data_IF_054673040815
#
_entry.id   IF_054673040815
#
_cell.length_a   1.000
_cell.length_b   1.000
_cell.length_c   1.000
_cell.angle_alpha   90.00
_cell.angle_beta   90.00
_cell.angle_gamma   90.00
#
_symmetry.space_group_name_H-M   'P 1'
#
loop_
_entity.id
_entity.type
_entity.pdbx_description
1 polymer ?
#
# COMPACT_ATOMS: atom_id res chain seq x y z
N UNK A 1 -2.48 13.77 11.12
CA UNK A 1 -1.27 13.25 10.73
C UNK A 1 -0.64 13.35 9.06
N UNK A 2 0.25 14.14 9.09
CA UNK A 2 0.92 13.81 8.09
C UNK A 2 1.41 12.58 7.15
N UNK A 3 0.96 12.46 6.23
CA UNK A 3 1.57 10.80 5.78
C UNK A 3 2.86 10.31 5.84
N UNK A 4 3.90 11.36 5.31
CA UNK A 4 5.14 11.33 5.90
C UNK A 4 5.46 11.01 7.43
N UNK A 5 4.70 11.32 7.76
CA UNK A 5 4.91 10.94 9.72
C UNK A 5 4.19 9.53 9.98
N UNK A 6 3.17 9.19 9.86
CA UNK A 6 2.52 7.86 9.61
C UNK A 6 3.51 6.92 8.66
N UNK A 7 4.27 6.70 7.80
CA UNK A 7 5.38 5.83 6.98
C UNK A 7 5.86 5.84 8.27
N UNK A 8 6.24 7.11 8.33
CA UNK A 8 7.89 7.07 9.20
C UNK A 8 7.44 6.10 10.78
N UNK A 9 6.43 6.30 11.07
CA UNK A 9 6.39 5.45 12.63
C UNK A 9 5.90 3.73 11.63
N UNK A 10 5.29 3.83 10.94
CA UNK A 10 4.90 2.25 10.45
C UNK A 10 6.77 1.65 10.23
N UNK A 11 7.78 2.22 9.51
CA UNK A 11 9.11 1.71 9.07
C UNK A 11 9.30 1.44 11.01
N UNK A 12 9.29 2.84 11.45
CA UNK A 12 10.57 2.50 13.25
C UNK A 12 9.64 1.13 13.53
N UNK A 13 8.15 0.72 13.85
CA UNK A 13 7.76 -0.35 14.06
C UNK A 13 8.03 -1.10 13.78
N UNK A 14 8.38 -1.54 12.57
CA UNK A 14 8.86 -2.62 11.85
C UNK A 14 10.23 -3.16 11.73
N UNK A 15 11.08 -2.00 11.91
CA UNK A 15 12.79 -2.11 12.89
C UNK A 15 12.31 -2.41 14.19
N UNK A 16 11.68 -2.05 15.31
CA UNK A 16 11.49 -2.14 16.79
C UNK A 16 11.10 -3.48 16.57
N UNK A 17 9.67 -4.46 15.97
CA UNK A 17 9.54 -5.52 15.90
C UNK A 17 10.76 -6.57 15.47
N UNK A 18 11.64 -6.26 14.51
CA UNK A 18 13.01 -6.85 14.02
C UNK A 18 13.86 -7.18 15.14
N UNK A 19 14.35 -6.34 16.03
CA UNK A 19 15.14 -6.23 16.99
C UNK A 19 14.61 -6.57 18.27
N UNK A 20 14.01 -6.94 18.60
CA UNK A 20 12.97 -7.50 19.68
C UNK A 20 12.94 -9.27 19.07
N UNK A 21 12.84 -9.15 17.75
CA UNK A 21 12.69 -11.09 17.24
C UNK A 21 14.53 -11.21 17.43
N UNK A 22 15.43 -10.63 17.38
CA UNK A 22 16.57 -10.76 17.21
C UNK A 22 17.59 -10.89 19.27
N UNK A 23 16.46 -9.71 19.53
CA UNK A 23 16.70 -10.18 21.31
C UNK A 23 16.27 -11.85 21.65
N UNK A 24 15.17 -11.83 21.34
CA UNK A 24 14.47 -13.16 21.88
C UNK A 24 15.49 -14.12 21.70
N UNK A 25 15.92 -14.42 19.66
CA UNK A 25 16.83 -15.34 19.43
C UNK A 25 18.24 -15.81 20.43
N UNK A 26 18.44 -14.49 20.81
CA UNK A 26 19.83 -14.27 21.19
C UNK A 26 19.75 -14.77 23.02
N UNK A 27 18.63 -14.41 23.69
CA UNK A 27 17.85 -14.81 25.27
C UNK A 27 18.08 -16.07 25.37
N UNK A 28 17.18 -17.18 23.93
CA UNK A 28 17.41 -18.77 23.74
C UNK A 28 18.76 -18.98 23.71
N UNK A 29 19.38 -18.68 22.68
CA UNK A 29 20.69 -19.34 22.50
C UNK A 29 21.72 -19.22 24.14
N UNK A 30 21.48 -18.02 24.63
CA UNK A 30 22.32 -17.87 25.96
C UNK A 30 21.82 -18.69 26.96
N UNK A 31 20.38 -18.70 27.28
CA UNK A 31 19.77 -19.85 28.27
C UNK A 31 20.26 -20.97 28.00
N UNK A 32 20.14 -22.10 26.75
CA UNK A 32 20.98 -22.96 26.36
C UNK A 32 22.68 -23.36 26.60
N UNK A 33 23.21 -22.28 26.54
CA UNK A 33 24.84 -22.31 26.35
C UNK A 33 24.48 -22.28 28.52
N UNK A 34 23.99 -21.23 28.58
CA UNK A 34 24.37 -21.58 30.68
C UNK A 34 23.86 -22.45 31.02
N UNK A 35 22.90 -23.33 31.15
CA UNK A 35 22.45 -24.54 31.33
C UNK A 35 23.26 -25.72 30.70
N UNK A 36 23.98 -25.74 29.75
CA UNK A 36 25.03 -26.80 29.57
C UNK A 36 26.13 -26.61 30.18
N UNK A 37 26.75 -25.54 30.27
CA UNK A 37 27.81 -25.08 31.59
C UNK A 37 27.68 -25.36 32.89
N UNK A 38 26.44 -25.22 33.47
CA UNK A 38 26.29 -25.65 34.69
C UNK A 38 26.17 -27.23 35.26
N UNK A 39 25.52 -28.16 33.74
CA UNK A 39 25.49 -29.18 33.74
C UNK A 39 27.40 -29.59 33.60
N UNK A 40 28.08 -29.84 32.99
CA UNK A 40 29.27 -29.95 32.51
C UNK A 40 30.11 -29.24 33.79
N UNK A 41 30.42 -28.03 34.29
CA UNK A 41 31.10 -27.59 35.33
C UNK A 41 30.59 -28.05 36.86
N UNK A 42 29.33 -28.30 36.85
CA UNK A 42 28.82 -29.08 38.32
C UNK A 42 29.27 -30.01 38.98
N UNK A 43 29.61 -30.94 38.05
CA UNK A 43 30.76 -32.64 38.49
C UNK A 43 31.82 -31.85 39.54
N UNK A 44 32.40 -31.07 38.62
CA UNK A 44 33.98 -31.06 38.89
C UNK A 44 33.84 -30.17 40.24
N UNK A 45 33.09 -29.09 40.22
CA UNK A 45 33.16 -27.86 40.86
C UNK A 45 32.45 -28.46 42.59
N UNK A 46 31.18 -29.18 42.27
CA UNK A 46 30.15 -29.48 43.94
C UNK A 46 30.21 -30.98 44.05
N UNK A 47 31.09 -31.77 43.18
CA UNK A 47 31.43 -32.77 44.18
C UNK A 47 29.97 -34.08 43.76
N UNK A 48 30.35 -35.26 43.59
CA UNK A 48 28.67 -36.40 42.74
C UNK A 48 28.03 -35.58 43.84
N UNK A 49 27.85 -35.86 45.22
CA UNK A 49 26.80 -35.91 46.33
C UNK A 49 26.07 -34.19 46.51
N UNK A 50 26.84 -33.14 46.08
CA UNK A 50 25.81 -31.83 46.16
C UNK A 50 25.23 -31.80 44.43
N UNK A 51 25.71 -32.40 43.50
CA UNK A 51 25.04 -33.07 42.22
C UNK A 51 23.93 -33.35 42.21
N UNK A 52 24.03 -34.30 42.97
CA UNK A 52 22.90 -35.34 43.06
C UNK A 52 21.64 -34.81 43.71
N UNK A 53 21.90 -34.62 45.09
CA UNK A 53 20.81 -33.37 45.86
C UNK A 53 20.27 -32.15 44.95
N UNK A 54 21.19 -31.83 44.20
CA UNK A 54 20.67 -30.32 43.49
C UNK A 54 19.25 -30.61 42.76
N UNK A 55 19.97 -32.02 41.73
CA UNK A 55 18.83 -32.57 40.87
C UNK A 55 17.57 -33.40 41.18
N UNK A 56 17.60 -33.58 42.67
CA UNK A 56 16.38 -34.37 43.03
C UNK A 56 15.63 -32.51 42.87
N UNK A 57 16.52 -31.54 43.74
CA UNK A 57 15.80 -30.23 44.43
C UNK A 57 15.07 -30.18 43.15
N UNK A 58 15.62 -29.87 41.73
CA UNK A 58 15.10 -29.60 40.81
C UNK A 58 13.81 -30.22 40.52
N UNK A 59 14.47 -31.44 40.33
CA UNK A 59 12.94 -32.60 39.81
C UNK A 59 11.33 -32.17 40.68
N UNK A 60 11.98 -32.33 42.24
CA UNK A 60 10.71 -32.25 42.89
C UNK A 60 9.85 -30.92 42.98
N UNK A 61 10.81 -29.81 42.19
CA UNK A 61 10.30 -27.97 42.42
C UNK A 61 9.50 -28.12 41.00
N UNK A 62 9.76 -29.01 39.95
CA UNK A 62 9.19 -28.98 38.28
C UNK A 62 7.79 -29.63 38.31
N UNK A 63 8.28 -30.77 39.21
CA UNK A 63 6.69 -31.56 39.63
C UNK A 63 6.03 -31.64 39.82
N UNK A 64 6.14 -30.67 41.38
CA UNK A 64 5.37 -31.12 42.51
C UNK A 64 4.68 -29.48 42.92
N UNK A 65 5.93 -28.36 42.10
CA UNK A 65 5.56 -27.30 42.78
C UNK A 65 5.83 -26.95 44.42
N UNK A 66 6.30 -27.97 45.18
CA UNK A 66 6.80 -28.44 46.76
C UNK A 66 7.92 -28.99 46.58
N UNK A 67 8.26 -28.32 47.30
CA UNK A 67 10.02 -29.58 47.51
C UNK A 67 9.76 -29.80 49.35
N UNK A 68 9.87 -30.83 49.17
CA UNK A 68 9.73 -32.10 50.51
C UNK A 68 11.01 -31.51 51.46
N UNK A 69 10.60 -31.83 52.79
CA UNK A 69 11.29 -31.13 54.11
C UNK A 69 12.52 -32.58 53.64
N UNK A 70 12.78 -33.59 53.43
CA UNK A 70 13.78 -34.55 53.59
C UNK A 70 14.68 -33.59 52.12
N UNK A 71 14.41 -33.51 50.90
CA UNK A 71 15.25 -32.96 49.75
C UNK A 71 16.29 -31.56 50.41
N UNK A 72 15.00 -31.23 51.27
CA UNK A 72 15.72 -29.95 51.32
C UNK A 72 16.84 -29.95 52.67
N UNK A 73 16.61 -30.76 53.67
CA UNK A 73 17.73 -31.41 54.62
C UNK A 73 18.90 -31.97 53.63
N UNK A 74 18.78 -32.98 53.07
CA UNK A 74 19.91 -33.54 52.09
C UNK A 74 20.66 -32.20 51.24
N UNK A 75 19.91 -31.43 51.07
CA UNK A 75 20.54 -30.31 49.82
C UNK A 75 21.48 -29.55 50.66
N UNK A 76 20.55 -29.25 52.40
CA UNK A 76 21.39 -28.13 52.82
C UNK A 76 22.45 -29.06 53.43
N UNK A 77 22.61 -30.06 54.23
CA UNK A 77 23.73 -30.89 54.23
C UNK A 77 24.97 -31.32 53.07
N UNK A 78 24.26 -31.50 51.80
CA UNK A 78 25.61 -31.94 51.03
C UNK A 78 26.18 -30.25 50.78
N UNK A 79 25.57 -28.92 50.79
CA UNK A 79 26.20 -27.50 50.99
C UNK A 79 26.48 -27.59 52.05
N UNK A 80 26.63 -27.89 53.22
CA UNK A 80 27.64 -27.64 54.76
C UNK A 80 28.66 -28.31 55.08
N UNK A 81 28.81 -29.82 54.72
CA UNK A 81 29.79 -30.88 54.27
C UNK A 81 31.03 -29.95 52.91
N UNK A 82 29.91 -29.77 51.96
CA UNK A 82 31.25 -29.01 51.04
C UNK A 82 31.76 -27.84 51.15
N UNK A 83 31.23 -26.68 52.00
CA UNK A 83 31.80 -25.60 52.61
C UNK A 83 33.10 -25.73 53.10
N UNK A 84 32.77 -27.21 54.26
CA UNK A 84 33.76 -27.09 54.78
C UNK A 84 35.20 -27.84 54.37
N UNK A 85 35.11 -28.56 53.14
CA UNK A 85 35.80 -29.17 52.22
C UNK A 85 36.39 -27.66 50.85
N UNK A 86 36.29 -27.18 50.83
CA UNK A 86 36.44 -26.12 49.67
C UNK A 86 36.66 -24.81 49.93
N UNK A 87 36.87 -24.18 50.97
CA UNK A 87 37.00 -22.91 51.63
C UNK A 87 35.34 -22.21 51.07
N UNK A 88 34.65 -21.37 52.35
CA UNK A 88 34.04 -19.99 51.99
C UNK A 88 33.98 -19.45 50.98
N UNK A 89 34.86 -19.25 50.45
CA UNK A 89 35.40 -17.85 48.97
C UNK A 89 34.85 -18.65 47.66
N UNK A 90 35.09 -20.08 47.66
CA UNK A 90 34.94 -21.23 46.40
C UNK A 90 33.22 -20.86 46.01
N UNK A 91 32.59 -20.91 46.98
CA UNK A 91 31.17 -21.42 47.16
C UNK A 91 30.42 -20.04 47.03
N UNK A 92 30.64 -19.12 47.27
CA UNK A 92 30.64 -17.51 47.47
C UNK A 92 30.66 -16.98 45.67
N UNK A 93 32.01 -17.02 45.23
CA UNK A 93 31.75 -17.14 44.02
C UNK A 93 31.25 -17.52 42.56
N UNK A 94 30.45 -19.24 43.60
CA UNK A 94 30.02 -19.85 42.09
C UNK A 94 28.51 -19.44 42.09
N UNK A 95 27.54 -19.39 43.53
CA UNK A 95 26.76 -19.38 44.51
C UNK A 95 25.93 -17.80 43.79
N UNK A 96 27.08 -16.66 44.19
CA UNK A 96 26.42 -15.23 44.25
C UNK A 96 26.24 -14.84 42.73
N UNK A 97 26.72 -15.68 41.74
CA UNK A 97 26.53 -14.88 40.19
C UNK A 97 24.91 -16.27 39.99
N UNK A 98 25.16 -17.37 40.10
CA UNK A 98 23.73 -17.93 39.89
C UNK A 98 22.36 -17.43 40.64
N UNK A 99 22.67 -16.86 41.82
CA UNK A 99 21.17 -16.71 42.12
C UNK A 99 21.23 -14.87 41.60
N UNK A 100 22.02 -14.25 41.27
CA UNK A 100 22.00 -12.89 40.71
C UNK A 100 21.61 -12.76 38.76
N UNK A 101 21.55 -14.51 38.39
CA UNK A 101 21.08 -14.50 36.78
C UNK A 101 19.64 -15.36 37.20
N UNK A 102 19.31 -15.29 38.60
CA UNK A 102 18.31 -15.58 38.48
C UNK A 102 17.29 -14.93 38.58
N UNK A 103 17.81 -13.73 39.80
CA UNK A 103 16.83 -12.61 39.90
C UNK A 103 16.70 -11.81 38.54
N UNK A 104 18.13 -11.48 37.99
CA UNK A 104 17.59 -11.28 36.54
C UNK A 104 16.76 -11.55 35.41
N UNK A 105 16.70 -12.85 35.50
CA UNK A 105 15.75 -13.62 34.80
C UNK A 105 14.45 -13.63 35.22
N UNK A 106 14.03 -13.38 36.01
CA UNK A 106 13.26 -13.05 36.66
C UNK A 106 12.33 -11.49 36.61
N UNK A 107 13.27 -10.68 36.65
CA UNK A 107 12.99 -9.18 36.13
C UNK A 107 13.05 -9.04 35.09
N UNK A 108 13.69 -9.53 34.19
CA UNK A 108 13.67 -9.50 33.07
C UNK A 108 12.03 -10.12 32.45
N UNK A 109 11.83 -11.58 32.78
CA UNK A 109 10.43 -12.10 32.78
C UNK A 109 8.90 -10.95 33.55
N UNK A 110 9.38 -10.24 33.85
CA UNK A 110 8.21 -9.43 34.28
C UNK A 110 8.43 -7.99 33.55
N UNK A 111 9.46 -7.36 33.08
CA UNK A 111 9.58 -6.00 32.23
C UNK A 111 8.99 -6.73 30.62
N UNK A 112 9.20 -7.55 30.40
CA UNK A 112 8.75 -8.67 28.95
C UNK A 112 7.45 -8.28 29.23
N UNK A 113 6.71 -9.13 30.32
CA UNK A 113 5.26 -9.06 29.88
C UNK A 113 4.40 -7.67 30.16
N UNK A 114 5.28 -6.47 31.06
CA UNK A 114 5.00 -4.91 31.13
C UNK A 114 5.25 -4.64 29.44
N UNK A 115 5.87 -4.87 28.64
CA UNK A 115 6.36 -4.30 27.39
C UNK A 115 5.44 -5.36 26.61
N UNK A 116 4.62 -6.42 26.72
CA UNK A 116 3.74 -7.10 25.80
C UNK A 116 2.22 -6.24 25.89
N UNK A 117 1.85 -6.13 27.83
CA UNK A 117 1.32 -5.58 27.79
C UNK A 117 0.54 -3.87 27.30
N UNK A 118 2.07 -3.43 27.39
CA UNK A 118 2.09 -2.07 26.61
C UNK A 118 1.49 -2.19 24.92
N UNK A 119 3.00 -2.98 24.12
CA UNK A 119 1.95 -2.95 22.98
C UNK A 119 1.09 -3.93 22.84
N UNK A 120 0.06 -4.35 23.33
CA UNK A 120 -1.50 -4.40 22.96
C UNK A 120 -1.84 -3.33 23.17
N UNK A 121 -1.91 -2.93 24.38
CA UNK A 121 -2.33 -1.44 24.64
C UNK A 121 -2.17 -0.37 23.78
N UNK A 122 -1.33 -0.50 22.83
CA UNK A 122 -0.42 0.64 21.89
C UNK A 122 -1.44 0.27 20.54
N UNK A 123 -1.41 -1.00 20.48
CA UNK A 123 -2.61 -1.39 19.21
C UNK A 123 -4.20 -1.44 19.56
N UNK A 124 -4.25 -1.45 20.37
CA UNK A 124 -5.86 -0.92 21.07
C UNK A 124 -6.13 0.71 20.59
N UNK A 125 -5.20 1.38 21.47
CA UNK A 125 -5.35 3.10 20.84
C UNK A 125 -5.16 3.11 19.59
N UNK A 126 -3.98 2.49 18.37
CA UNK A 126 -3.89 2.79 17.07
C UNK A 126 -5.34 2.32 16.94
N UNK A 127 -6.01 0.93 16.75
CA UNK A 127 -7.27 1.17 16.13
C UNK A 127 -8.18 1.86 16.56
N UNK A 128 -8.52 2.74 17.85
CA UNK A 128 -9.22 3.57 18.39
C UNK A 128 -9.56 4.53 17.06
N UNK A 129 -8.05 4.80 17.53
CA UNK A 129 -7.58 5.93 16.28
C UNK A 129 -8.08 6.14 15.04
N UNK A 130 -7.45 5.15 14.46
CA UNK A 130 -8.27 4.44 13.03
C UNK A 130 -9.36 4.73 12.94
N UNK A 131 -10.62 4.06 14.18
CA UNK A 131 -11.57 4.44 14.03
C UNK A 131 -12.37 6.08 13.85
N UNK A 132 -12.07 6.19 14.85
CA UNK A 132 -11.80 7.88 14.61
C UNK A 132 -11.52 8.67 13.78
N UNK A 133 -10.60 8.26 13.04
CA UNK A 133 -10.38 8.79 12.18
C UNK A 133 -11.13 8.80 10.93
N UNK A 134 -11.68 7.42 10.71
CA UNK A 134 -12.81 6.96 10.01
C UNK A 134 -13.74 7.71 10.00
N UNK A 135 -14.52 7.70 11.24
CA UNK A 135 -16.07 7.94 11.51
C UNK A 135 -15.86 10.23 11.13
N UNK A 136 -14.86 10.85 11.44
CA UNK A 136 -14.49 11.85 10.96
C UNK A 136 -14.33 12.09 9.77
N UNK A 137 -13.86 11.38 9.01
CA UNK A 137 -14.10 11.57 7.48
C UNK A 137 -15.26 10.63 6.82
N UNK A 138 -16.56 10.31 7.96
CA UNK A 138 -17.76 9.91 6.76
C UNK A 138 -18.01 10.51 7.06
N UNK A 139 -18.29 11.21 8.03
CA UNK A 139 -19.49 12.74 9.06
C UNK A 139 -18.68 13.39 7.51
N UNK A 140 -17.19 13.95 7.48
CA UNK A 140 -17.12 14.86 6.33
C UNK A 140 -17.55 14.50 5.32
N UNK A 141 -17.51 13.56 4.85
CA UNK A 141 -18.29 12.92 3.33
C UNK A 141 -19.71 13.01 3.15
N UNK A 142 -20.41 12.55 4.56
CA UNK A 142 -21.88 13.38 4.46
C UNK A 142 -21.93 14.50 4.33
N UNK A 143 -21.14 15.50 4.88
CA UNK A 143 -21.72 17.20 4.63
C UNK A 143 -21.27 17.35 3.33
N UNK A 144 -19.78 16.56 3.05
CA UNK A 144 -19.50 16.77 1.09
C UNK A 144 -20.28 16.93 0.04
N UNK A 145 -21.05 15.80 0.07
CA UNK A 145 -22.18 14.94 -0.55
C UNK A 145 -23.40 15.56 -0.82
N UNK A 146 -24.19 16.30 0.44
CA UNK A 146 -25.21 17.24 0.71
C UNK A 146 -24.86 18.70 -0.25
N UNK A 147 -23.54 19.14 -0.02
CA UNK A 147 -22.85 20.34 -1.09
C UNK A 147 -22.82 19.87 -2.27
N UNK A 148 -22.47 18.95 -2.71
CA UNK A 148 -22.67 18.56 -4.11
C UNK A 148 -23.92 18.51 -4.31
N UNK A 149 -24.88 17.57 -4.22
CA UNK A 149 -26.06 17.66 -4.84
C UNK A 149 -26.75 19.16 -4.62
N UNK A 150 -26.92 20.06 -3.84
CA UNK A 150 -27.03 21.08 -4.00
C UNK A 150 -26.31 21.80 -5.10
N UNK A 151 -24.92 21.51 -5.53
CA UNK A 151 -24.54 22.23 -6.66
C UNK A 151 -24.59 21.49 -7.97
N UNK A 152 -25.37 20.16 -7.87
CA UNK A 152 -25.78 19.81 -9.12
C UNK A 152 -26.96 20.17 -9.25
N UNK A 153 -27.53 20.44 -8.70
CA UNK A 153 -29.44 21.00 -8.93
C UNK A 153 -28.71 22.31 -9.75
N UNK A 154 -27.90 23.36 -8.86
CA UNK A 154 -27.80 24.49 -9.40
C UNK A 154 -27.02 24.46 -10.77
N UNK A 155 -26.29 23.51 -11.25
CA UNK A 155 -25.66 23.76 -12.27
C UNK A 155 -26.40 23.33 -13.76
N UNK A 156 -27.84 22.04 -13.06
CA UNK A 156 -28.89 21.57 -13.78
C UNK A 156 -29.33 22.77 -14.09
N UNK A 157 -30.00 23.73 -13.02
CA UNK A 157 -30.95 24.82 -13.64
C UNK A 157 -30.17 25.65 -14.59
N UNK A 158 -28.88 26.09 -14.23
CA UNK A 158 -27.96 27.06 -15.11
C UNK A 158 -27.90 26.55 -16.52
N UNK A 159 -27.51 25.30 -16.76
CA UNK A 159 -27.45 24.45 -17.88
C UNK A 159 -28.74 24.34 -18.89
N UNK A 160 -30.12 23.96 -18.22
CA UNK A 160 -31.51 23.91 -18.73
C UNK A 160 -31.83 25.71 -19.52
N UNK A 161 -31.49 26.97 -18.28
CA UNK A 161 -31.68 27.83 -18.89
C UNK A 161 -30.55 28.65 -19.56
N UNK A 162 -29.54 27.94 -20.44
CA UNK A 162 -28.60 28.60 -20.93
C UNK A 162 -28.50 27.83 -22.05
N UNK A 163 -28.76 27.87 -23.60
CA UNK A 163 -28.83 27.56 -25.01
C UNK A 163 -27.50 26.75 -25.01
N UNK A 164 -25.98 27.46 -24.90
CA UNK A 164 -24.67 26.45 -24.70
C UNK A 164 -23.88 25.68 -23.56
N UNK A 165 -25.41 25.61 -22.75
CA UNK A 165 -25.24 24.47 -21.60
C UNK A 165 -23.79 24.96 -20.82
N UNK A 166 -23.56 26.03 -20.56
CA UNK A 166 -22.51 26.84 -19.85
C UNK A 166 -23.26 26.98 -18.29
N UNK A 167 -22.54 27.06 -17.67
CA UNK A 167 -22.82 27.54 -15.82
C UNK A 167 -22.23 29.23 -15.93
N UNK A 168 -23.07 29.96 -14.87
CA UNK A 168 -22.20 31.18 -14.68
C UNK A 168 -20.75 31.00 -14.21
N UNK A 169 -20.00 32.17 -13.69
CA UNK A 169 -18.59 31.63 -13.21
C UNK A 169 -18.29 31.84 -11.74
N UNK A 170 -19.40 32.02 -11.11
CA UNK A 170 -19.97 32.30 -9.96
C UNK A 170 -20.20 30.57 -9.68
N UNK A 171 -21.03 29.73 -10.27
CA UNK A 171 -21.32 28.43 -10.44
C UNK A 171 -19.71 27.65 -10.01
N UNK A 172 -19.18 28.08 -11.50
CA UNK A 172 -17.94 27.45 -12.00
C UNK A 172 -16.76 27.61 -10.55
N UNK A 173 -16.46 29.09 -10.54
CA UNK A 173 -15.89 29.10 -9.11
C UNK A 173 -15.88 28.25 -7.74
N UNK A 174 -17.06 27.96 -7.45
CA UNK A 174 -17.60 26.66 -6.60
C UNK A 174 -17.87 25.71 -6.72
N UNK A 175 -17.82 25.14 -7.68
CA UNK A 175 -17.88 24.10 -8.42
C UNK A 175 -16.18 23.38 -8.39
N UNK A 176 -15.01 24.11 -8.98
CA UNK A 176 -13.54 23.88 -8.92
C UNK A 176 -13.76 24.22 -7.31
N UNK A 177 -13.72 24.92 -6.37
CA UNK A 177 -13.33 24.48 -5.30
C UNK A 177 -13.69 23.46 -4.52
N UNK A 178 -14.81 23.00 -4.84
CA UNK A 178 -15.84 22.12 -4.57
C UNK A 178 -14.89 20.43 -4.63
N UNK A 179 -14.67 20.34 -5.78
CA UNK A 179 -13.33 19.35 -6.72
C UNK A 179 -12.22 19.29 -6.27
N UNK A 180 -11.86 20.60 -5.68
CA UNK A 180 -10.23 20.21 -4.71
C UNK A 180 -10.59 19.78 -3.62
N UNK A 181 -11.97 20.23 -2.23
CA UNK A 181 -11.74 20.02 -1.65
C UNK A 181 -12.32 18.19 -1.48
N UNK A 182 -12.66 17.35 -2.94
CA UNK A 182 -12.96 16.11 -2.61
C UNK A 182 -11.48 14.98 -2.37
N UNK A 183 -11.05 15.46 -1.62
CA UNK A 183 -10.02 14.72 -1.20
C UNK A 183 -9.94 13.29 -1.41
N UNK A 184 -8.70 12.34 -2.20
CA UNK A 184 -8.62 10.62 -1.84
C UNK A 184 -8.34 10.44 -0.44
N UNK A 185 -8.73 9.61 -0.42
CA UNK A 185 -9.03 8.57 0.90
C UNK A 185 -8.32 7.11 0.84
N UNK A 186 -8.66 6.24 1.94
CA UNK A 186 -8.41 4.64 1.69
C UNK A 186 -9.85 4.38 2.54
N UNK A 187 -10.31 3.53 1.85
CA UNK A 187 -12.00 3.22 2.63
C UNK A 187 -11.37 1.43 2.91
N UNK A 188 -12.62 1.34 3.42
CA UNK A 188 -12.75 -0.63 3.66
C UNK A 188 -13.34 -1.16 2.17
N UNK A 189 -13.01 -2.43 1.30
CA UNK A 189 -13.66 -2.82 0.35
C UNK A 189 -13.86 -4.40 0.69
N UNK A 190 -14.86 -5.01 0.90
CA UNK A 190 -14.76 -6.62 1.38
C UNK A 190 -13.79 -6.59 2.86
N UNK A 191 -14.07 -5.86 4.10
CA UNK A 191 -13.27 -5.64 5.05
C UNK A 191 -11.66 -5.83 4.92
N UNK A 192 -11.30 -5.40 4.23
CA UNK A 192 -9.61 -5.13 3.54
C UNK A 192 -9.38 -3.72 2.71
N UNK A 193 -8.75 -2.88 3.99
CA UNK A 193 -8.14 -1.60 3.01
C UNK A 193 -7.41 -1.56 1.84
N UNK A 194 -8.06 -1.09 0.89
CA UNK A 194 -7.82 -0.85 -0.32
C UNK A 194 -6.39 -0.13 -0.37
N UNK A 195 -5.37 -0.92 -1.11
CA UNK A 195 -3.41 -0.45 -1.36
C UNK A 195 -3.86 1.05 -1.22
N UNK A 196 -4.72 1.78 -1.90
CA UNK A 196 -4.46 2.96 -2.93
C UNK A 196 -5.41 3.94 -2.00
N UNK A 197 -4.82 5.57 -2.19
CA UNK A 197 -6.21 6.55 -1.71
C UNK A 197 -6.76 6.31 -3.51
N UNK A 198 -8.08 6.67 -3.21
CA UNK A 198 -8.57 6.72 -4.40
C UNK A 198 -9.80 7.92 -3.59
N UNK A 199 -10.59 8.46 -4.85
CA UNK A 199 -12.21 9.53 -4.59
C UNK A 199 -12.93 9.11 -5.12
N UNK A 200 -13.93 8.62 -4.51
CA UNK A 200 -15.26 8.29 -5.19
C UNK A 200 -16.19 9.31 -5.05
N UNK A 201 -16.16 10.21 -4.91
CA UNK A 201 -16.95 11.31 -4.62
C UNK A 201 -16.67 12.36 -5.97
N UNK A 202 -15.05 12.34 -6.44
CA UNK A 202 -14.74 12.67 -7.90
C UNK A 202 -15.32 11.94 -8.90
N UNK A 203 -15.63 10.74 -8.76
CA UNK A 203 -15.75 10.00 -9.87
C UNK A 203 -17.40 10.44 -9.73
N UNK A 204 -18.15 10.29 -8.78
CA UNK A 204 -19.60 10.82 -9.32
C UNK A 204 -19.78 11.98 -9.60
N UNK A 205 -19.09 12.90 -8.96
CA UNK A 205 -19.31 14.39 -9.48
C UNK A 205 -19.27 14.35 -11.08
N UNK A 206 -17.93 13.97 -11.49
CA UNK A 206 -17.52 13.57 -12.64
C UNK A 206 -18.72 13.16 -13.80
N UNK A 207 -19.27 11.93 -13.43
CA UNK A 207 -19.84 11.31 -14.25
C UNK A 207 -21.61 12.03 -14.71
N UNK A 208 -22.03 12.45 -12.94
CA UNK A 208 -22.87 13.92 -12.72
C UNK A 208 -22.94 14.77 -13.48
N UNK A 209 -22.02 15.58 -13.63
CA UNK A 209 -22.02 16.64 -14.24
C UNK A 209 -21.95 15.99 -15.75
N UNK A 210 -21.37 14.85 -16.23
CA UNK A 210 -21.31 14.23 -17.84
C UNK A 210 -23.05 13.99 -18.40
N UNK A 211 -23.91 13.79 -16.28
CA UNK A 211 -25.31 13.49 -17.16
C UNK A 211 -26.24 14.67 -16.99
N UNK A 212 -25.63 16.23 -16.46
CA UNK A 212 -26.39 17.04 -16.69
C UNK A 212 -26.15 17.56 -18.03
N UNK A 213 -25.05 17.27 -18.52
CA UNK A 213 -25.37 18.11 -20.13
C UNK A 213 -24.32 19.35 -20.39
N UNK A 214 -23.51 19.75 -19.00
CA UNK A 214 -22.80 20.87 -18.93
C UNK A 214 -21.87 20.91 -19.91
N UNK A 215 -21.20 21.98 -20.98
CA UNK A 215 -20.04 21.86 -21.45
C UNK A 215 -19.19 22.25 -20.89
N UNK A 216 -18.27 21.15 -20.06
CA UNK A 216 -16.87 21.12 -19.37
C UNK A 216 -15.69 21.63 -19.74
N UNK A 217 -15.72 21.86 -21.46
CA UNK A 217 -14.73 22.43 -22.22
C UNK A 217 -15.05 24.16 -22.66
N UNK A 218 -16.67 24.62 -21.97
CA UNK A 218 -16.56 26.27 -22.12
C UNK A 218 -15.47 26.85 -21.23
N UNK A 219 -14.95 28.07 -21.66
CA UNK A 219 -13.99 29.01 -21.93
C UNK A 219 -14.86 29.81 -20.72
N UNK A 220 -14.25 30.32 -19.43
CA UNK A 220 -15.15 31.24 -18.85
C UNK A 220 -14.24 32.55 -19.84
N UNK A 221 -15.35 33.27 -19.47
CA UNK A 221 -15.26 34.94 -19.86
C UNK A 221 -14.34 36.01 -18.50
N UNK A 222 -14.34 35.38 -17.16
CA UNK A 222 -13.46 35.86 -16.44
C UNK A 222 -11.87 35.83 -16.60
N UNK A 223 -11.34 36.59 -16.11
CA UNK A 223 -9.41 37.00 -16.47
C UNK A 223 -8.71 35.56 -16.75
N UNK A 224 -8.84 34.34 -16.07
CA UNK A 224 -8.10 33.01 -15.94
C UNK A 224 -8.79 32.34 -17.35
N UNK A 225 -7.89 32.48 -18.64
CA UNK A 225 -7.93 31.83 -19.89
C UNK A 225 -8.15 30.05 -19.62
N UNK A 226 -8.99 29.66 -19.19
CA UNK A 226 -8.93 28.14 -19.57
C UNK A 226 -10.41 27.37 -19.31
N UNK A 227 -10.56 26.27 -19.87
CA UNK A 227 -11.46 25.72 -19.90
C UNK A 227 -11.63 25.11 -18.63
N UNK A 228 -13.10 24.77 -18.18
CA UNK A 228 -14.13 24.66 -17.01
C UNK A 228 -12.63 23.15 -16.58
N UNK A 229 -13.10 22.43 -17.29
CA UNK A 229 -12.55 20.94 -16.92
C UNK A 229 -11.02 21.00 -16.77
N UNK A 230 -10.25 21.70 -17.56
CA UNK A 230 -8.68 21.55 -16.37
C UNK A 230 -8.85 22.41 -15.46
N UNK A 231 -9.91 23.25 -14.84
CA UNK A 231 -9.62 23.35 -13.66
C UNK A 231 -10.34 23.03 -12.36
N UNK A 232 -10.96 22.01 -12.82
CA UNK A 232 -11.54 20.45 -11.81
C UNK A 232 -10.70 19.83 -11.35
N UNK A 233 -10.83 19.20 -10.37
CA UNK A 233 -9.82 17.98 -9.66
C UNK A 233 -10.12 16.76 -9.80
N UNK A 234 -10.08 15.89 -10.84
CA UNK A 234 -10.72 14.49 -10.73
C UNK A 234 -9.66 13.61 -10.73
N UNK A 235 -8.23 14.02 -10.44
CA UNK A 235 -7.11 12.89 -9.95
C UNK A 235 -7.22 11.86 -9.10
N UNK A 236 -7.20 10.64 -8.75
CA UNK A 236 -7.73 9.83 -7.67
C UNK A 236 -8.78 9.18 -8.11
N UNK A 237 -10.08 9.46 -9.06
CA UNK A 237 -11.56 9.76 -9.36
C UNK A 237 -11.97 7.90 -9.17
N UNK A 238 -12.49 7.32 -8.66
CA UNK A 238 -13.44 6.40 -8.59
C UNK A 238 -13.97 6.71 -9.93
N UNK A 239 -13.56 5.77 -11.23
CA UNK A 239 -14.43 5.25 -12.47
C UNK A 239 -14.80 4.25 -12.70
N UNK A 240 -14.67 3.15 -12.16
CA UNK A 240 -14.48 1.42 -11.72
C UNK A 240 -15.99 1.38 -12.40
N UNK A 241 -15.97 0.02 -13.57
CA UNK A 241 -17.18 -0.16 -14.09
C UNK A 241 -18.35 0.27 -14.20
N UNK A 242 -18.00 1.60 -14.93
CA UNK A 242 -18.60 2.74 -15.51
C UNK A 242 -18.90 2.58 -17.24
N UNK A 243 -19.85 3.39 -17.38
CA UNK A 243 -19.97 3.44 -18.94
C UNK A 243 -19.82 5.10 -19.53
N UNK A 244 -18.69 5.46 -19.99
CA UNK A 244 -18.84 6.87 -20.62
C UNK A 244 -18.55 6.97 -21.69
N UNK A 245 -19.22 6.51 -22.99
CA UNK A 245 -19.04 6.57 -24.29
C UNK A 245 -19.61 7.45 -25.02
N UNK A 246 -18.64 7.91 -25.82
CA UNK A 246 -18.41 9.08 -27.06
C UNK A 246 -18.59 10.59 -25.75
N UNK A 247 -17.93 10.35 -24.40
CA UNK A 247 -17.57 11.65 -23.79
C UNK A 247 -16.94 12.44 -24.38
N UNK A 248 -17.06 13.71 -23.89
CA UNK A 248 -15.68 14.62 -24.25
C UNK A 248 -15.32 14.81 -23.26
N UNK A 249 -13.75 14.32 -22.90
CA UNK A 249 -12.99 14.66 -21.59
C UNK A 249 -11.66 15.15 -22.11
N UNK A 250 -11.88 16.22 -23.24
CA UNK A 250 -10.58 16.84 -23.84
C UNK A 250 -9.86 17.46 -22.33
N UNK A 251 -8.50 17.42 -22.38
CA UNK A 251 -7.45 18.18 -21.51
C UNK A 251 -7.59 17.89 -20.22
N UNK A 252 -8.20 16.60 -19.60
CA UNK A 252 -8.90 16.42 -18.43
C UNK A 252 -7.81 15.84 -17.49
N UNK A 253 -7.80 16.30 -16.17
CA UNK A 253 -6.64 15.33 -15.16
C UNK A 253 -7.27 14.33 -14.70
N UNK A 254 -7.16 12.99 -14.77
CA UNK A 254 -7.60 11.56 -14.34
C UNK A 254 -6.23 11.44 -13.75
N UNK A 255 -5.34 11.54 -13.89
CA UNK A 255 -4.11 11.14 -13.42
C UNK A 255 -4.22 10.34 -11.52
N UNK A 256 -3.60 8.98 -11.75
CA UNK A 256 -4.09 7.81 -10.63
C UNK A 256 -5.45 7.61 -10.61
N UNK A 257 -6.41 8.05 -10.91
CA UNK A 257 -7.44 7.20 -11.36
C UNK A 257 -7.72 5.99 -11.87
N UNK A 258 -8.67 5.49 -10.55
CA UNK A 258 -9.11 3.94 -11.14
C UNK A 258 -10.44 4.03 -11.93
N UNK A 259 -9.78 3.42 -13.20
CA UNK A 259 -10.79 2.80 -14.64
C UNK A 259 -11.24 1.77 -14.94
N UNK A 260 -10.62 0.89 -13.96
CA UNK A 260 -10.74 -0.64 -14.78
C UNK A 260 -12.11 -0.79 -15.11
N UNK A 261 -12.29 -1.90 -16.03
CA UNK A 261 -13.76 -2.66 -16.13
C UNK A 261 -14.72 -1.80 -16.66
N UNK A 262 -14.06 -0.63 -17.13
CA UNK A 262 -14.79 0.54 -17.70
C UNK A 262 -15.03 0.80 -19.04
N UNK A 263 -15.74 1.55 -19.73
CA UNK A 263 -16.31 1.71 -21.16
C UNK A 263 -15.91 2.58 -21.71
N UNK A 264 -15.19 3.47 -22.50
CA UNK A 264 -15.18 4.45 -22.84
C UNK A 264 -14.90 4.67 -24.28
N UNK A 265 -15.62 3.66 -25.08
CA UNK A 265 -15.70 3.67 -26.35
C UNK A 265 -16.08 5.09 -26.99
N UNK A 266 -14.91 5.64 -28.04
CA UNK A 266 -15.22 6.55 -28.62
C UNK A 266 -15.11 7.92 -28.19
N UNK A 267 -14.65 7.67 -26.74
CA UNK A 267 -14.11 8.79 -25.98
C UNK A 267 -12.89 9.57 -26.13
N UNK A 268 -13.10 11.33 -25.89
CA UNK A 268 -12.07 11.78 -26.58
C UNK A 268 -11.09 11.84 -25.40
N UNK A 269 -10.15 11.49 -25.12
CA UNK A 269 -9.15 11.74 -24.11
C UNK A 269 -8.12 12.75 -24.76
N UNK A 270 -7.98 13.53 -25.74
CA UNK A 270 -7.02 14.24 -26.65
C UNK A 270 -6.52 15.25 -25.04
N UNK A 271 -4.85 15.29 -25.23
CA UNK A 271 -4.28 16.38 -24.33
C UNK A 271 -4.57 15.94 -22.69
N UNK A 272 -5.41 14.72 -22.46
CA UNK A 272 -5.87 14.08 -21.40
C UNK A 272 -4.32 13.70 -20.41
N UNK A 273 -4.85 14.22 -19.07
CA UNK A 273 -3.45 13.39 -18.06
C UNK A 273 -3.69 12.10 -17.30
N UNK A 274 -3.84 10.93 -17.76
CA UNK A 274 -3.93 9.61 -17.17
C UNK A 274 -2.69 8.99 -16.37
N UNK A 275 -1.82 9.69 -16.43
CA UNK A 275 -0.39 8.96 -15.67
C UNK A 275 -0.74 8.44 -14.54
N UNK A 276 -0.28 7.36 -14.49
CA UNK A 276 -0.37 6.14 -13.27
C UNK A 276 -1.59 5.64 -13.02
N UNK A 277 -3.12 6.22 -14.02
CA UNK A 277 -4.28 5.75 -13.84
C UNK A 277 -4.03 4.19 -14.16
N UNK A 278 -5.33 3.53 -13.57
CA UNK A 278 -5.73 2.01 -13.95
C UNK A 278 -7.23 1.98 -15.03
N UNK A 279 -6.45 1.28 -15.89
CA UNK A 279 -7.10 1.17 -17.19
C UNK A 279 -7.38 -0.22 -17.65
N UNK A 280 -6.74 -1.19 -16.44
CA UNK A 280 -7.08 -2.81 -16.92
C UNK A 280 -8.84 -3.45 -16.77
N UNK A 281 -8.40 -4.13 -18.19
CA UNK A 281 -9.59 -4.35 -19.08
C UNK A 281 -11.11 -3.50 -19.25
N UNK A 282 -10.31 -2.30 -19.05
CA UNK A 282 -11.32 -0.99 -19.99
C UNK A 282 -11.22 -1.36 -21.51
N UNK A 283 -12.55 -1.44 -22.02
CA UNK A 283 -13.09 -0.63 -23.38
C UNK A 283 -12.86 0.42 -23.99
N UNK A 284 -11.98 0.61 -24.55
CA UNK A 284 -11.33 2.03 -25.38
C UNK A 284 -11.04 1.73 -26.70
N UNK A 285 -11.71 1.09 -27.25
CA UNK A 285 -11.91 1.10 -28.77
C UNK A 285 -12.79 2.28 -29.38
N UNK A 286 -12.04 2.62 -30.10
CA UNK A 286 -12.26 3.90 -30.98
C UNK A 286 -12.25 5.55 -30.22
N UNK A 287 -11.31 5.25 -29.04
CA UNK A 287 -10.77 6.15 -28.22
C UNK A 287 -9.55 6.92 -28.63
N UNK A 288 -9.98 8.54 -28.81
CA UNK A 288 -8.92 9.44 -28.81
C UNK A 288 -7.97 9.66 -27.84
N UNK A 289 -6.25 9.04 -27.92
CA UNK A 289 -5.91 9.63 -26.88
C UNK A 289 -4.25 10.64 -27.48
N UNK A 290 -5.08 11.15 -28.64
CA UNK A 290 -4.22 12.81 -29.10
C UNK A 290 -3.41 12.90 -28.21
N UNK A 291 -2.09 13.26 -28.13
CA UNK A 291 -1.20 13.73 -27.60
C UNK A 291 -1.50 13.66 -25.61
N UNK A 292 -1.92 12.67 -25.40
CA UNK A 292 -2.19 12.59 -23.92
C UNK A 292 -1.14 11.72 -23.57
N UNK A 293 -1.13 11.87 -21.50
CA UNK A 293 -0.54 11.52 -21.20
C UNK A 293 -0.40 10.22 -20.45
N UNK A 294 -0.49 8.99 -20.55
CA UNK A 294 -0.44 7.69 -19.76
C UNK A 294 0.81 7.25 -19.81
N UNK A 295 1.76 8.14 -18.97
CA UNK A 295 3.01 7.51 -18.31
C UNK A 295 2.75 6.57 -16.88
N UNK A 296 3.29 5.27 -16.61
CA UNK A 296 2.89 4.26 -16.16
C UNK A 296 1.34 3.92 -16.00
N UNK A 297 0.62 4.43 -16.81
CA UNK A 297 -1.01 3.86 -16.86
C UNK A 297 -1.05 2.34 -17.04
N UNK A 298 -1.59 1.43 -16.18
CA UNK A 298 -1.99 0.13 -15.89
C UNK A 298 -2.97 -0.10 -17.19
N UNK A 299 -2.60 -0.78 -18.23
CA UNK A 299 -3.49 -1.38 -19.83
C UNK A 299 -3.45 -2.57 -19.85
N UNK A 300 -3.41 -3.17 -18.96
CA UNK A 300 -3.38 -4.94 -18.84
C UNK A 300 -4.84 -5.06 -19.15
N UNK A 301 -4.89 -6.02 -20.22
CA UNK A 301 -5.86 -6.47 -21.25
C UNK A 301 -7.16 -5.38 -21.30
N UNK A 302 -6.62 -4.36 -21.76
CA UNK A 302 -7.42 -3.31 -22.39
C UNK A 302 -7.85 -3.49 -23.77
N UNK A 303 -8.73 -2.85 -24.06
CA UNK A 303 -9.35 -3.16 -25.66
C UNK A 303 -8.96 -1.67 -25.96
N UNK A 304 -7.97 -1.81 -26.98
CA UNK A 304 -7.70 -0.27 -27.79
C UNK A 304 -8.10 -0.14 -29.82
N UNK A 305 -8.80 -1.23 -29.94
CA UNK A 305 -9.07 -1.39 -31.09
C UNK A 305 -9.52 -0.16 -31.94
N UNK A 306 -9.09 0.35 -32.99
CA UNK A 306 -9.06 1.71 -33.67
C UNK A 306 -8.87 2.70 -32.59
N UNK A 307 -8.26 3.01 -31.69
CA UNK A 307 -8.48 4.13 -30.69
C UNK A 307 -6.65 4.85 -31.48
N UNK A 308 -6.64 5.99 -31.44
CA UNK A 308 -5.55 6.79 -31.76
C UNK A 308 -4.91 7.42 -30.47
N UNK A 309 -3.48 7.00 -30.34
CA UNK A 309 -2.47 7.14 -29.50
C UNK A 309 -1.17 8.25 -30.23
N UNK A 310 -1.63 9.05 -31.63
CA UNK A 310 -1.13 10.00 -32.03
C UNK A 310 0.00 10.53 -31.41
N UNK A 311 1.29 10.74 -31.24
CA UNK A 311 2.09 11.43 -30.18
C UNK A 311 1.53 11.05 -28.39
N UNK A 312 0.83 10.34 -28.12
CA UNK A 312 0.90 10.06 -26.80
C UNK A 312 2.22 9.71 -25.87
N UNK A 313 2.32 9.70 -24.57
CA UNK A 313 3.15 9.53 -23.75
C UNK A 313 3.05 8.00 -23.17
N UNK A 314 3.19 6.81 -23.24
CA UNK A 314 3.13 5.50 -22.70
C UNK A 314 4.14 5.01 -22.48
N UNK A 315 5.35 5.83 -21.96
CA UNK A 315 6.37 5.56 -21.01
C UNK A 315 6.10 4.64 -19.72
N UNK A 316 6.66 3.56 -19.62
CA UNK A 316 6.07 2.72 -18.54
C UNK A 316 4.94 2.47 -18.12
N UNK A 317 4.18 2.28 -19.09
CA UNK A 317 2.73 1.34 -19.31
C UNK A 317 2.86 0.02 -19.18
N UNK A 318 1.72 -0.14 -18.96
CA UNK A 318 1.85 -1.81 -18.40
C UNK A 318 0.59 -1.91 -20.33
N UNK A 319 1.28 -2.38 -20.82
CA UNK A 319 0.48 -2.85 -22.20
C UNK A 319 0.31 -4.67 -22.49
N UNK A 320 0.45 -5.54 -21.32
CA UNK A 320 0.45 -6.93 -21.50
C UNK A 320 -0.74 -7.24 -22.17
N UNK A 321 -1.59 -8.05 -22.79
CA UNK A 321 -2.27 -8.22 -23.45
C UNK A 321 -3.35 -7.50 -23.89
N UNK A 322 -2.74 -6.57 -24.63
CA UNK A 322 -3.27 -5.34 -24.92
C UNK A 322 -4.41 -5.72 -26.57
N UNK A 323 -5.63 -5.48 -26.71
CA UNK A 323 -6.16 -5.83 -28.20
C UNK A 323 -5.76 -4.13 -28.88
N UNK A 324 -5.37 -4.11 -30.40
CA UNK A 324 -4.47 -3.18 -30.73
C UNK A 324 -5.22 -3.14 -32.32
N UNK A 325 -6.29 -4.11 -32.46
CA UNK A 325 -6.66 -4.31 -34.30
C UNK A 325 -6.66 -2.30 -34.62
N UNK A 326 -6.09 -2.28 -35.36
CA UNK A 326 -5.87 -1.21 -36.28
C UNK A 326 -6.05 -0.01 -35.48
N UNK A 327 -5.45 0.18 -34.50
CA UNK A 327 -4.92 0.99 -33.41
C UNK A 327 -3.54 2.10 -34.21
N UNK A 328 -3.83 3.83 -34.11
CA UNK A 328 -3.52 4.34 -34.70
C UNK A 328 -2.28 4.91 -33.26
N UNK A 329 -0.35 4.25 -33.61
CA UNK A 329 0.41 5.21 -32.66
C UNK A 329 1.25 5.54 -33.03
N UNK A 330 1.29 6.67 -34.24
CA UNK A 330 2.34 7.32 -34.96
C UNK A 330 2.93 8.49 -34.15
N UNK A 331 3.99 8.49 -33.92
CA UNK A 331 5.16 9.21 -32.83
C UNK A 331 4.63 8.85 -31.44
N UNK A 332 3.89 7.88 -30.84
CA UNK A 332 3.92 7.68 -29.44
C UNK A 332 4.69 7.38 -28.73
N UNK A 333 4.97 7.10 -27.63
CA UNK A 333 6.37 7.06 -26.67
C UNK A 333 6.41 5.77 -25.95
N UNK A 334 6.77 4.83 -26.12
CA UNK A 334 6.59 3.22 -25.90
C UNK A 334 8.15 3.14 -25.16
N UNK A 335 8.59 4.23 -24.62
CA UNK A 335 9.99 3.74 -24.13
C UNK A 335 9.45 2.98 -22.60
N UNK A 336 10.25 2.02 -22.09
CA UNK A 336 9.89 1.07 -20.73
C UNK A 336 8.86 0.38 -20.86
N UNK A 337 7.89 0.44 -21.53
CA UNK A 337 6.52 0.00 -21.18
C UNK A 337 6.58 -1.74 -21.50
N UNK A 338 5.68 -2.15 -20.69
CA UNK A 338 5.92 -3.68 -20.51
C UNK A 338 4.99 -4.08 -21.15
N UNK A 339 5.59 -4.88 -21.76
CA UNK A 339 4.44 -6.31 -22.80
C UNK A 339 5.17 -7.78 -22.48
N UNK A 340 4.46 -8.70 -23.22
CA UNK A 340 4.51 -10.04 -23.15
C UNK A 340 5.64 -10.61 -23.80
N UNK A 341 5.57 -11.88 -24.28
CA UNK A 341 7.09 -12.36 -25.03
C UNK A 341 6.27 -12.49 -26.19
N UNK A 342 5.05 -12.75 -26.43
CA UNK A 342 4.94 -12.37 -28.38
C UNK A 342 4.21 -11.11 -28.62
N UNK A 343 4.45 -10.40 -27.74
CA UNK A 343 3.69 -9.04 -28.08
C UNK A 343 4.35 -8.09 -29.72
N UNK A 344 5.61 -8.29 -30.00
CA UNK A 344 6.07 -8.51 -31.60
C UNK A 344 5.06 -9.15 -32.83
N UNK A 345 4.54 -9.85 -32.59
CA UNK A 345 3.96 -11.16 -33.33
C UNK A 345 2.57 -10.47 -32.95
N UNK A 346 1.89 -10.54 -31.96
CA UNK A 346 0.30 -10.14 -32.05
C UNK A 346 0.16 -8.22 -32.58
N UNK A 347 1.19 -7.50 -32.26
CA UNK A 347 1.34 -6.63 -32.88
C UNK A 347 1.37 -6.04 -34.55
N UNK A 348 2.38 -7.29 -34.97
CA UNK A 348 2.16 -6.99 -36.31
C UNK A 348 0.82 -7.64 -37.04
N UNK A 349 0.32 -8.34 -36.65
CA UNK A 349 -0.73 -8.64 -36.90
C UNK A 349 -2.58 -8.26 -36.56
N UNK A 350 -1.96 -7.02 -35.95
CA UNK A 350 -3.26 -6.23 -35.09
C UNK A 350 -3.10 -4.96 -35.64
N UNK A 351 -2.10 -4.07 -35.96
CA UNK A 351 -1.28 -2.99 -36.42
C UNK A 351 -1.33 -3.40 -37.69
N UNK A 352 -1.62 -1.78 -38.41
CA UNK A 352 -1.02 -2.11 -40.25
C UNK A 352 0.12 -1.91 -40.31
N UNK A 353 0.44 -2.45 -41.26
CA UNK A 353 1.71 -2.12 -41.67
C UNK A 353 3.11 -1.25 -41.49
N UNK A 354 2.30 0.13 -41.78
CA UNK A 354 2.92 1.05 -41.32
C UNK A 354 3.08 1.43 -39.98
N UNK A 355 2.45 1.15 -39.23
CA UNK A 355 2.33 1.48 -37.62
C UNK A 355 3.25 0.13 -37.25
N UNK A 356 2.86 -1.07 -37.63
CA UNK A 356 3.98 -1.91 -36.88
C UNK A 356 5.43 -1.74 -37.13
N UNK A 357 5.65 -1.53 -38.58
CA UNK A 357 7.31 -1.47 -39.40
C UNK A 357 7.68 -0.04 -38.37
N UNK A 358 6.90 1.32 -37.92
CA UNK A 358 7.11 2.21 -37.32
C UNK A 358 7.41 1.66 -35.84
N UNK A 359 7.18 1.21 -35.41
CA UNK A 359 7.34 0.83 -33.72
C UNK A 359 8.71 -0.32 -33.61
N UNK A 360 8.65 -1.47 -34.45
CA UNK A 360 9.86 -2.35 -34.59
C UNK A 360 10.39 -1.73 -35.19
N UNK A 361 10.75 -0.70 -35.88
CA UNK A 361 12.20 0.49 -36.34
C UNK A 361 12.27 1.17 -35.18
N UNK A 362 11.64 1.64 -34.62
CA UNK A 362 12.02 2.49 -33.49
C UNK A 362 12.43 1.95 -31.83
N UNK A 363 11.34 0.67 -31.77
CA UNK A 363 11.95 -0.46 -30.58
C UNK A 363 12.04 -1.14 -30.54
N UNK A 364 12.48 -2.07 -29.66
CA UNK A 364 12.73 -3.90 -29.58
C UNK A 364 12.05 -4.29 -28.44
N UNK A 365 11.64 -5.29 -28.14
CA UNK A 365 10.87 -6.17 -27.25
C UNK A 365 12.35 -6.84 -26.66
N UNK A 366 12.70 -6.62 -25.16
CA UNK A 366 14.38 -6.86 -24.71
C UNK A 366 12.82 -7.66 -23.16
N UNK A 367 13.19 -9.00 -22.50
CA UNK A 367 13.31 -9.44 -21.73
C UNK A 367 13.93 -8.60 -20.66
N UNK A 368 13.75 -8.80 -19.67
CA UNK A 368 14.59 -7.62 -18.35
C UNK A 368 14.86 -8.76 -17.14
N UNK A 369 13.53 -9.43 -16.91
CA UNK A 369 13.33 -10.63 -15.72
C UNK A 369 12.66 -11.76 -16.06
N UNK A 370 12.49 -12.92 -15.29
CA UNK A 370 11.81 -14.05 -15.59
C UNK A 370 10.48 -13.75 -16.21
N UNK A 371 9.84 -13.82 -17.42
CA UNK A 371 8.49 -13.30 -17.51
C UNK A 371 8.53 -12.02 -17.80
N UNK A 372 9.16 -11.31 -17.71
CA UNK A 372 8.82 -9.34 -17.63
C UNK A 372 9.68 -8.97 -18.70
N UNK A 373 8.67 -8.27 -19.97
CA UNK A 373 9.37 -7.89 -21.36
C UNK A 373 8.77 -6.28 -21.67
N UNK A 374 9.72 -5.48 -22.27
CA UNK A 374 9.73 -4.18 -22.04
C UNK A 374 10.10 -3.81 -23.57
N UNK A 375 9.71 -2.48 -23.71
CA UNK A 375 9.77 -2.35 -25.54
C UNK A 375 11.13 -1.07 -24.90
N UNK A 376 12.10 -1.26 -25.64
CA UNK A 376 13.50 -0.56 -25.28
C UNK A 376 13.54 0.11 -26.87
N UNK A 377 14.30 1.53 -26.54
CA UNK A 377 14.45 2.04 -28.08
C UNK A 377 15.14 1.42 -28.50
N UNK A 378 15.23 1.63 -29.85
CA UNK A 378 16.80 0.96 -30.89
C UNK A 378 17.71 2.23 -30.74
N UNK A 379 18.86 1.82 -30.65
CA UNK A 379 19.91 2.86 -31.02
C UNK A 379 20.14 3.48 -32.04
#
# INVERSE_FOLDING_TARGET
MNPEEFARLQAENLKLKAKLEKQQQSKQKRRKLGWTFLKQSSGFILGAKLKKSIERFLEELSEQQRVSRETLSDLLSAIIIRLTRVGFLLVITAILPSILLIFQTYYLSQQNKLITGQSEMFKQQNNRLDQQTYLQEAERRGQTLLLMDSMLKEISDDVRSNPQNNINDATAGRLISLSKMLKPYKYLENDSLIDRVISPERGYLLVSLLETGINLNATSRSRSNGKLITRLDFTYAELRDITLKGSDLLEINLSNADLRNSNFTGTDFKNADLSNARLENANLSYTSFNEADLENALLKNAILDRSDFAKANLTGSDLRNVSLVKTKISSASFKNARVHENFEQDAIMQLNKDQSDWLFKTYQVVEVDDENYQLLPRD
#
